data_IF_107960717294
#
_entry.id   IF_107960717294
#
_cell.length_a   1.000
_cell.length_b   1.000
_cell.length_c   1.000
_cell.angle_alpha   90.00
_cell.angle_beta   90.00
_cell.angle_gamma   90.00
#
_symmetry.space_group_name_H-M   'P 1'
#
loop_
_entity.id
_entity.type
_entity.pdbx_description
1 polymer ?
#
# COMPACT_ATOMS: atom_id res chain seq x y z
N UNK A 1 -3.75 -16.21 16.95
CA UNK A 1 -3.70 -16.09 15.80
C UNK A 1 -4.66 -14.53 15.20
N UNK A 2 -3.77 -13.91 14.04
CA UNK A 2 -4.20 -12.83 13.64
C UNK A 2 -5.73 -12.78 12.85
N UNK A 3 -6.89 -12.36 13.39
CA UNK A 3 -8.03 -12.18 11.93
C UNK A 3 -7.45 -10.98 10.80
N UNK A 4 -8.19 -11.36 9.59
CA UNK A 4 -8.43 -10.70 8.61
C UNK A 4 -9.64 -10.52 7.97
N UNK A 5 -10.42 -9.55 8.15
CA UNK A 5 -11.55 -9.26 7.38
C UNK A 5 -11.05 -9.11 5.86
N UNK A 6 -11.91 -9.93 5.01
CA UNK A 6 -12.02 -10.08 3.67
C UNK A 6 -13.15 -9.57 2.99
N UNK A 7 -14.30 -10.11 3.43
CA UNK A 7 -15.16 -9.37 2.58
C UNK A 7 -16.21 -7.82 3.45
N UNK A 8 -15.37 -6.62 3.01
CA UNK A 8 -16.38 -5.45 3.23
C UNK A 8 -17.12 -4.45 2.32
N UNK A 9 -18.05 -4.31 2.68
CA UNK A 9 -18.76 -3.19 2.25
C UNK A 9 -18.39 -1.64 2.36
N UNK A 10 -17.99 -0.63 1.97
CA UNK A 10 -17.83 0.57 2.14
C UNK A 10 -19.25 1.44 1.35
N UNK A 11 -18.74 2.72 2.08
CA UNK A 11 -19.74 4.10 1.71
C UNK A 11 -19.75 3.60 0.10
N UNK A 12 -19.15 3.23 -0.57
CA UNK A 12 -18.95 3.41 -1.98
C UNK A 12 -20.34 2.20 -2.66
N UNK A 13 -20.32 1.13 -1.64
CA UNK A 13 -21.34 0.06 -1.52
C UNK A 13 -22.73 0.32 -1.41
N UNK A 14 -23.60 1.94 -2.28
CA UNK A 14 -24.37 2.86 -2.22
C UNK A 14 -25.82 2.29 -1.58
N UNK A 15 -25.75 1.04 -1.40
CA UNK A 15 -27.04 0.52 -0.94
C UNK A 15 -27.16 0.13 0.26
N UNK A 16 -26.07 -0.86 0.87
CA UNK A 16 -25.45 -1.35 1.87
C UNK A 16 -24.79 -1.23 2.46
N UNK A 17 -23.22 -0.32 2.17
CA UNK A 17 -22.14 0.18 2.89
C UNK A 17 -22.20 1.35 3.42
N UNK A 18 -22.37 1.26 4.83
CA UNK A 18 -22.32 2.70 5.58
C UNK A 18 -20.73 2.87 5.95
N UNK A 19 -19.98 2.08 6.13
CA UNK A 19 -18.17 1.91 6.31
C UNK A 19 -17.69 2.85 5.98
N UNK A 20 -17.39 4.20 6.56
CA UNK A 20 -15.93 4.74 6.10
C UNK A 20 -14.83 4.04 5.93
N UNK A 21 -14.08 4.46 4.94
CA UNK A 21 -12.71 3.41 4.76
C UNK A 21 -11.65 4.02 5.72
N UNK A 22 -11.46 5.24 6.25
CA UNK A 22 -10.09 5.56 7.34
C UNK A 22 -10.86 5.04 9.02
N UNK A 23 -12.61 5.02 9.19
CA UNK A 23 -12.69 4.61 10.27
C UNK A 23 -12.69 3.04 10.36
N UNK A 24 -12.93 2.14 9.27
CA UNK A 24 -12.74 0.65 9.00
C UNK A 24 -10.94 0.54 9.41
N UNK A 25 -10.03 1.28 8.32
CA UNK A 25 -8.68 0.88 8.51
C UNK A 25 -8.03 1.07 10.31
N UNK A 26 -8.69 2.43 10.91
CA UNK A 26 -8.24 2.34 12.29
C UNK A 26 -8.70 1.45 13.23
N UNK A 27 -10.61 1.13 12.91
CA UNK A 27 -10.58 -0.13 13.47
C UNK A 27 -9.84 -1.31 13.53
N UNK A 28 -9.55 -2.02 12.53
CA UNK A 28 -8.34 -2.71 11.91
C UNK A 28 -7.29 -2.88 12.91
N UNK A 29 -6.48 -1.78 13.32
CA UNK A 29 -5.65 -1.37 13.47
C UNK A 29 -5.90 -1.83 15.09
N UNK A 30 -6.36 -0.85 15.99
CA UNK A 30 -6.98 -0.91 17.20
C UNK A 30 -7.23 -2.77 17.30
N UNK A 31 -7.76 -3.31 16.76
CA UNK A 31 -8.37 -4.65 16.95
C UNK A 31 -6.70 -5.96 16.54
N UNK A 32 -5.67 -4.84 16.33
CA UNK A 32 -4.30 -5.74 16.29
C UNK A 32 -4.42 -6.47 14.92
N UNK A 33 -5.22 -6.54 13.74
CA UNK A 33 -5.73 -6.78 12.51
C UNK A 33 -4.00 -6.59 11.62
N UNK A 34 -3.60 -7.78 11.20
CA UNK A 34 -2.38 -7.27 10.27
C UNK A 34 -2.56 -6.95 8.87
N UNK A 35 -3.79 -6.94 8.74
CA UNK A 35 -4.53 -6.25 7.04
C UNK A 35 -5.90 -6.33 7.00
N UNK A 36 -6.65 -5.53 6.09
CA UNK A 36 -8.20 -5.10 5.90
C UNK A 36 -7.99 -5.33 4.39
N UNK A 37 -9.75 -5.47 4.30
CA UNK A 37 -10.36 -6.00 2.44
C UNK A 37 -11.26 -4.42 2.38
N UNK A 38 -11.19 -4.54 0.89
CA UNK A 38 -12.54 -3.83 0.14
C UNK A 38 -12.37 -4.23 -0.73
N UNK A 39 -14.40 -4.60 -0.56
CA UNK A 39 -14.54 -5.66 -1.72
C UNK A 39 -16.59 -4.99 -2.05
N UNK A 40 -16.34 -3.99 -2.30
CA UNK A 40 -17.53 -2.93 -3.27
C UNK A 40 -18.40 -4.04 -3.92
N UNK A 41 -19.40 -3.62 -4.00
CA UNK A 41 -20.24 -4.21 -5.33
C UNK A 41 -19.64 -3.50 -6.62
N UNK A 42 -19.08 -4.41 -7.34
CA UNK A 42 -19.31 -4.25 -8.98
C UNK A 42 -17.89 -2.56 -8.92
N UNK A 43 -17.42 -2.31 -8.13
CA UNK A 43 -16.68 -1.05 -8.39
C UNK A 43 -15.33 -1.27 -7.58
N UNK A 44 -14.44 -0.36 -7.98
CA UNK A 44 -13.54 -0.39 -6.92
C UNK A 44 -12.99 1.33 -6.74
N UNK A 45 -14.04 1.97 -6.82
CA UNK A 45 -13.81 3.55 -6.10
C UNK A 45 -12.89 3.80 -4.82
N UNK A 46 -13.48 3.18 -3.77
CA UNK A 46 -12.56 3.09 -2.38
C UNK A 46 -11.05 2.71 -2.40
N UNK A 47 -10.79 1.98 -3.49
CA UNK A 47 -9.42 1.07 -3.27
C UNK A 47 -8.19 2.44 -2.87
N UNK A 48 -8.12 3.21 -3.89
CA UNK A 48 -7.07 4.45 -3.45
C UNK A 48 -7.53 4.69 -2.20
N UNK A 49 -8.62 4.99 -1.92
CA UNK A 49 -8.72 5.52 -0.51
C UNK A 49 -8.62 4.75 0.91
N UNK A 50 -8.63 2.77 0.04
CA UNK A 50 -7.94 2.49 1.56
C UNK A 50 -6.21 2.59 1.26
N UNK A 51 -5.89 2.47 0.42
CA UNK A 51 -4.39 2.39 -0.08
C UNK A 51 -3.69 3.45 0.80
N UNK A 52 -4.20 4.94 0.53
CA UNK A 52 -3.79 6.30 1.00
C UNK A 52 -3.98 6.06 2.69
N UNK A 53 -5.17 5.15 3.28
CA UNK A 53 -5.57 5.43 4.79
C UNK A 53 -4.35 4.44 5.54
N UNK A 54 -4.48 3.31 4.86
CA UNK A 54 -3.36 2.38 5.40
C UNK A 54 -2.12 3.00 5.21
N UNK A 55 -1.41 3.61 4.18
CA UNK A 55 -0.30 4.06 4.23
C UNK A 55 0.09 5.03 5.04
N UNK A 56 -1.27 6.47 5.57
CA UNK A 56 -0.74 7.16 6.21
C UNK A 56 -1.15 6.79 7.65
N UNK A 57 -1.42 5.09 7.97
CA UNK A 57 -0.93 4.89 9.46
C UNK A 57 0.51 4.52 9.36
N UNK A 58 1.09 3.30 8.38
CA UNK A 58 2.55 2.92 7.80
C UNK A 58 3.22 3.98 8.42
N UNK A 59 3.15 4.88 7.79
CA UNK A 59 4.35 6.17 7.34
C UNK A 59 4.22 6.92 9.05
N UNK A 60 2.80 6.99 9.30
CA UNK A 60 3.13 7.49 10.84
C UNK A 60 3.49 6.97 11.89
N UNK A 61 4.52 6.29 11.76
CA UNK A 61 4.69 5.27 12.60
C UNK A 61 5.90 5.66 13.24
N UNK A 62 6.85 6.07 14.10
CA UNK A 62 8.32 6.71 14.75
C UNK A 62 9.67 5.59 13.94
N UNK A 63 8.73 4.64 14.02
CA UNK A 63 10.37 3.26 13.18
C UNK A 63 10.33 3.46 11.80
N UNK A 64 8.83 4.11 10.97
CA UNK A 64 8.94 4.61 9.95
C UNK A 64 9.72 5.77 9.53
N UNK A 65 8.96 6.90 10.03
CA UNK A 65 9.81 8.05 10.26
C UNK A 65 11.40 8.13 9.91
N UNK A 66 11.60 7.26 11.00
CA UNK A 66 13.54 7.15 11.12
C UNK A 66 13.82 6.73 9.96
N UNK A 67 13.37 5.52 9.98
CA UNK A 67 13.75 4.51 8.67
C UNK A 67 13.48 5.76 7.15
N UNK A 68 12.30 6.25 6.97
CA UNK A 68 12.87 7.17 5.93
C UNK A 68 13.31 8.72 5.59
N UNK A 69 13.68 8.84 7.00
CA UNK A 69 14.70 10.12 7.53
C UNK A 69 15.80 9.63 7.02
N UNK A 70 16.26 8.41 7.52
CA UNK A 70 17.81 7.87 7.29
C UNK A 70 17.99 7.52 5.30
N UNK A 71 16.97 7.24 4.69
CA UNK A 71 16.54 6.60 3.36
C UNK A 71 17.26 8.14 2.71
N UNK A 72 16.29 8.62 2.86
CA UNK A 72 16.52 10.43 2.40
C UNK A 72 17.76 10.82 2.39
N UNK A 73 18.27 10.92 3.72
CA UNK A 73 19.70 11.37 3.60
C UNK A 73 20.37 10.59 3.10
N UNK A 74 20.38 9.21 2.97
CA UNK A 74 21.61 8.35 2.35
C UNK A 74 21.13 8.72 0.42
N UNK A 75 19.84 8.91 0.32
CA UNK A 75 19.75 9.01 -1.69
C UNK A 75 20.48 10.59 -1.72
N UNK A 76 20.34 11.39 -0.52
CA UNK A 76 20.97 12.90 -0.88
C UNK A 76 22.31 12.82 -0.89
N UNK A 77 23.03 11.77 -0.12
CA UNK A 77 24.47 11.73 -0.22
C UNK A 77 25.17 10.93 -1.32
N UNK A 78 23.66 9.91 -1.99
CA UNK A 78 24.79 9.18 -2.94
C UNK A 78 24.26 10.47 -4.12
N UNK A 79 23.06 11.19 -4.71
CA UNK A 79 23.79 12.17 -5.36
C UNK A 79 25.08 13.48 -5.27
N UNK A 80 25.53 13.79 -4.11
CA UNK A 80 26.38 14.29 -3.75
C UNK A 80 27.66 13.64 -3.47
N UNK A 81 27.71 12.59 -3.92
CA UNK A 81 28.65 11.48 -4.54
C UNK A 81 28.90 12.17 -5.83
N UNK A 82 28.22 12.58 -6.78
CA UNK A 82 28.67 13.28 -7.94
C UNK A 82 29.13 14.32 -7.86
N UNK A 83 29.16 15.39 -6.80
CA UNK A 83 29.54 16.88 -6.60
C UNK A 83 30.40 16.35 -5.29
N UNK A 84 31.10 15.37 -5.21
CA UNK A 84 32.35 15.51 -4.22
C UNK A 84 32.95 16.75 -3.92
N UNK A 85 33.66 17.02 -2.70
CA UNK A 85 34.44 18.81 -3.17
C UNK A 85 35.37 18.09 -3.61
N UNK A 86 36.72 18.59 -4.13
CA UNK A 86 37.88 18.65 -4.50
C UNK A 86 38.72 18.76 -3.25
N UNK A 87 39.76 17.44 -3.45
CA UNK A 87 40.47 17.35 -1.65
C UNK A 87 41.53 18.77 -1.63
N UNK A 88 41.93 19.20 -2.74
CA UNK A 88 42.73 20.43 -2.53
C UNK A 88 42.49 21.77 -2.74
N UNK A 89 41.04 21.72 -3.20
CA UNK A 89 40.50 22.89 -2.83
C UNK A 89 39.62 23.37 -1.64
N UNK A 90 39.02 22.11 -1.41
CA UNK A 90 38.53 22.08 -0.16
C UNK A 90 38.68 21.15 0.61
N UNK A 91 39.34 21.18 1.38
CA UNK A 91 40.23 19.48 2.11
C UNK A 91 38.75 19.44 3.28
N UNK A 92 37.93 20.31 3.92
CA UNK A 92 37.43 19.87 4.95
C UNK A 92 36.11 20.02 4.15
N UNK A 93 35.62 19.87 3.46
CA UNK A 93 34.48 19.31 2.96
C UNK A 93 34.70 17.87 2.13
N UNK A 94 35.68 17.85 1.75
CA UNK A 94 36.37 16.62 1.16
C UNK A 94 36.12 15.25 2.44
N UNK A 95 36.93 16.21 3.19
CA UNK A 95 37.07 15.04 4.92
C UNK A 95 35.18 14.41 5.50
N UNK A 96 34.57 15.85 5.38
CA UNK A 96 33.26 15.42 5.83
C UNK A 96 32.50 14.59 5.44
N UNK A 97 32.68 14.32 3.50
CA UNK A 97 31.93 13.91 2.64
C UNK A 97 32.27 12.48 3.08
N UNK A 98 33.68 12.26 2.79
CA UNK A 98 34.38 11.15 3.10
C UNK A 98 33.78 10.17 4.62
N UNK A 99 33.68 10.81 5.46
CA UNK A 99 32.66 10.53 6.52
C UNK A 99 31.61 10.11 6.69
N UNK A 100 30.39 10.70 5.67
CA UNK A 100 29.24 10.73 5.76
C UNK A 100 29.22 9.53 5.01
N UNK A 101 29.75 9.27 3.42
CA UNK A 101 30.29 8.00 2.89
C UNK A 101 30.38 6.64 4.13
N UNK A 102 31.24 6.58 5.04
CA UNK A 102 32.03 5.47 5.44
C UNK A 102 30.83 5.38 6.35
N UNK A 103 29.94 6.25 7.05
CA UNK A 103 28.72 6.20 7.59
C UNK A 103 27.61 5.51 7.03
N UNK A 104 27.25 5.09 5.56
CA UNK A 104 26.46 5.35 5.01
C UNK A 104 26.94 3.35 4.41
N UNK A 105 27.71 3.52 4.51
CA UNK A 105 28.40 1.74 4.06
C UNK A 105 27.98 1.10 5.20
N UNK A 106 28.45 1.50 6.29
CA UNK A 106 28.37 0.68 7.91
C UNK A 106 26.84 0.56 8.36
N UNK A 107 25.74 1.34 7.38
CA UNK A 107 24.16 1.27 7.45
C UNK A 107 23.69 -0.08 6.64
N UNK A 108 25.15 -0.42 5.77
CA UNK A 108 24.16 -1.63 4.52
C UNK A 108 22.85 -1.31 4.07
N UNK A 109 21.64 -2.14 3.19
CA UNK A 109 20.97 -2.23 2.55
C UNK A 109 20.03 -1.43 3.44
N UNK A 110 19.77 0.00 3.14
CA UNK A 110 18.73 0.52 3.68
C UNK A 110 17.35 0.30 3.35
N UNK A 111 16.88 -0.53 2.16
CA UNK A 111 16.12 -0.87 2.08
C UNK A 111 15.28 -2.22 2.57
N UNK A 112 16.28 -2.95 3.16
CA UNK A 112 16.18 -4.23 3.85
C UNK A 112 15.80 -3.76 5.52
N UNK A 113 16.03 -2.56 5.98
CA UNK A 113 15.89 -1.87 7.59
C UNK A 113 14.55 -1.49 7.73
N UNK A 114 13.73 -1.29 6.39
CA UNK A 114 12.52 -0.99 6.10
C UNK A 114 11.49 -2.06 7.30
N UNK A 115 10.80 -0.98 7.90
CA UNK A 115 9.84 -1.28 9.27
C UNK A 115 8.37 -2.40 8.60
N UNK A 116 8.36 -2.99 9.02
CA UNK A 116 6.86 -3.97 8.80
C UNK A 116 6.10 -3.17 8.39
N UNK A 117 4.80 -3.16 8.04
CA UNK A 117 3.71 -2.95 7.90
C UNK A 117 2.71 -2.89 9.23
N UNK A 118 1.88 -1.72 9.63
CA UNK A 118 1.31 -2.33 10.99
C UNK A 118 -0.11 -2.42 10.41
N UNK A 119 -0.66 -2.16 8.92
CA UNK A 119 -1.50 -2.89 8.43
C UNK A 119 -1.44 -2.65 6.51
N UNK A 120 -1.58 -4.06 6.61
CA UNK A 120 -1.84 -4.20 4.83
C UNK A 120 -3.21 -4.05 4.40
N UNK A 121 -3.39 -3.50 2.90
CA UNK A 121 -4.86 -3.02 2.04
C UNK A 121 -4.88 -4.46 1.25
N UNK A 122 -6.10 -4.92 1.73
CA UNK A 122 -6.35 -5.72 0.20
C UNK A 122 -6.75 -5.46 -0.63
N UNK A 123 -6.74 -5.56 -1.96
CA UNK A 123 -8.01 -4.84 -3.00
C UNK A 123 -8.83 -6.14 -3.67
N UNK A 124 -10.05 -5.55 -3.26
CA UNK A 124 -11.14 -6.69 -3.91
C UNK A 124 -12.19 -6.05 -4.20
N UNK A 125 -13.20 -6.81 -4.85
CA UNK A 125 -14.38 -6.19 -5.50
C UNK A 125 -15.00 -7.33 -5.50
N UNK A 126 -16.47 -7.23 -5.13
CA UNK A 126 -17.65 -8.19 -5.33
C UNK A 126 -18.23 -7.79 -6.95
N UNK A 127 -18.14 -9.04 -7.59
CA UNK A 127 -18.82 -9.04 -8.88
C UNK A 127 -19.88 -10.04 -8.73
N UNK A 128 -20.77 -9.50 -9.66
CA UNK A 128 -22.05 -10.74 -10.03
C UNK A 128 -21.21 -11.58 -11.41
N UNK A 129 -21.67 -13.02 -11.20
CA UNK A 129 -21.01 -13.97 -11.60
C UNK A 129 -22.09 -14.99 -12.13
N UNK A 130 -22.27 -15.15 -13.52
CA UNK A 130 -23.78 -16.69 -14.09
C UNK A 130 -22.65 -17.62 -14.88
N UNK A 131 -22.93 -18.90 -14.60
CA UNK A 131 -22.71 -19.19 -15.10
C UNK A 131 -23.26 -19.41 -16.77
N UNK A 132 -24.37 -19.03 -17.21
CA UNK A 132 -25.12 -18.92 -18.27
C UNK A 132 -24.29 -18.31 -19.63
N UNK A 133 -24.11 -18.61 -20.67
CA UNK A 133 -23.28 -18.09 -21.91
C UNK A 133 -24.27 -17.16 -22.05
N UNK A 134 -25.01 -16.51 -21.70
CA UNK A 134 -26.44 -16.12 -22.26
C UNK A 134 -26.34 -14.75 -21.81
N UNK A 135 -26.15 -13.91 -22.46
CA UNK A 135 -26.50 -12.37 -22.58
C UNK A 135 -28.04 -12.37 -23.60
N UNK A 136 -28.91 -13.46 -23.22
CA UNK A 136 -30.06 -13.81 -23.78
C UNK A 136 -31.01 -12.80 -23.00
N UNK A 137 -31.35 -11.74 -23.64
CA UNK A 137 -32.26 -10.46 -23.03
C UNK A 137 -33.59 -11.10 -22.66
N UNK A 138 -33.71 -12.80 -22.60
CA UNK A 138 -35.19 -12.97 -21.94
C UNK A 138 -35.58 -14.03 -21.06
N UNK A 139 -34.34 -13.96 -20.67
CA UNK A 139 -34.27 -14.78 -19.00
C UNK A 139 -33.82 -14.00 -17.96
N UNK A 140 -34.00 -14.15 -17.01
CA UNK A 140 -33.29 -13.35 -15.71
C UNK A 140 -32.37 -14.35 -15.96
N UNK A 141 -31.02 -13.85 -15.37
CA UNK A 141 -29.74 -14.94 -15.42
C UNK A 141 -30.04 -15.32 -14.13
N UNK A 142 -29.31 -16.26 -13.68
CA UNK A 142 -29.01 -16.76 -12.67
C UNK A 142 -27.77 -15.90 -12.01
N UNK A 143 -27.55 -15.08 -10.84
CA UNK A 143 -26.61 -14.59 -10.53
C UNK A 143 -25.98 -14.82 -9.01
N UNK A 144 -24.49 -15.35 -9.67
CA UNK A 144 -23.58 -15.65 -7.94
C UNK A 144 -23.36 -14.19 -7.69
N UNK A 145 -22.94 -14.36 -6.36
CA UNK A 145 -21.58 -13.28 -5.77
C UNK A 145 -20.23 -14.04 -5.51
N UNK A 146 -19.67 -13.09 -6.14
CA UNK A 146 -17.86 -13.61 -6.23
C UNK A 146 -17.11 -12.47 -5.58
N UNK A 147 -16.05 -12.40 -4.90
CA UNK A 147 -15.07 -11.90 -4.25
C UNK A 147 -13.82 -12.24 -4.88
N UNK A 148 -13.45 -11.05 -5.59
CA UNK A 148 -12.23 -10.99 -6.29
C UNK A 148 -10.78 -10.40 -5.74
N UNK A 149 -9.96 -10.87 -5.63
CA UNK A 149 -8.53 -9.98 -5.24
C UNK A 149 -7.48 -10.06 -5.50
N UNK A 150 -7.30 -9.08 -5.94
CA UNK A 150 -5.52 -8.67 -6.55
C UNK A 150 -4.70 -9.22 -5.77
N UNK A 151 -3.68 -10.10 -6.27
CA UNK A 151 -2.54 -10.31 -5.53
C UNK A 151 -1.67 -9.93 -5.95
N UNK A 152 -1.29 -9.03 -7.22
CA UNK A 152 -0.44 -7.83 -7.03
C UNK A 152 -0.80 -7.29 -8.50
N UNK A 153 -0.26 -6.31 -8.75
CA UNK A 153 -0.15 -4.86 -9.71
C UNK A 153 -0.68 -5.44 -10.94
N UNK A 154 -0.33 -6.46 -11.44
CA UNK A 154 -0.98 -7.17 -12.57
C UNK A 154 -2.46 -7.35 -12.53
N UNK A 155 -2.76 -8.33 -11.42
CA UNK A 155 -3.93 -8.66 -10.66
C UNK A 155 -4.83 -7.61 -10.74
N UNK A 156 -4.39 -6.37 -10.16
CA UNK A 156 -5.07 -5.55 -9.93
C UNK A 156 -6.04 -4.60 -11.06
N UNK A 157 -4.76 -4.30 -12.04
CA UNK A 157 -4.93 -3.72 -13.67
C UNK A 157 -6.28 -5.14 -14.18
N UNK A 158 -6.09 -5.88 -13.97
CA UNK A 158 -7.04 -7.25 -14.45
C UNK A 158 -8.32 -7.02 -14.18
N UNK A 159 -8.27 -6.75 -12.64
CA UNK A 159 -9.50 -6.58 -12.28
C UNK A 159 -9.97 -5.41 -12.49
N UNK A 160 -9.50 -4.61 -12.74
CA UNK A 160 -10.31 -2.80 -12.86
C UNK A 160 -10.81 -3.29 -14.12
N UNK A 161 -10.21 -3.84 -15.30
CA UNK A 161 -11.14 -4.08 -16.76
C UNK A 161 -12.10 -5.38 -16.47
N UNK A 162 -12.41 -6.23 -15.16
CA UNK A 162 -13.13 -6.62 -15.14
C UNK A 162 -14.08 -6.48 -14.53
N UNK A 163 -14.55 -4.89 -13.85
CA UNK A 163 -15.62 -4.52 -13.12
C UNK A 163 -16.26 -3.29 -13.67
#
# INVERSE_FOLDING_TARGET
MAFVHLHNHTVYSMLDGATRIKDMVQRAVDLGMPAVAITDHGYMYGVPELGLACDAVNHGTPEYKVWSHDKSFLEKGRRDELECPDQESDPRGYEQHMKDLAMWDAKGNIDELKPPLVIKPIFGCEVYFTPDDTLARDRKPELYHMVLFAQNEKGYVNLMQTV
#
